data_IF_059443210317
#
_entry.id   IF_059443210317
#
_cell.length_a   1.000
_cell.length_b   1.000
_cell.length_c   1.000
_cell.angle_alpha   90.00
_cell.angle_beta   90.00
_cell.angle_gamma   90.00
#
_symmetry.space_group_name_H-M   'P 1'
#
loop_
_entity.id
_entity.type
_entity.pdbx_description
1 polymer ?
#
# COMPACT_ATOMS: atom_id res chain seq x y z
N UNK A 1 14.67 -6.70 10.29
CA UNK A 1 13.66 -6.39 10.38
C UNK A 1 14.14 -4.67 10.01
N UNK A 2 12.86 -4.26 9.38
CA UNK A 2 13.18 -2.78 8.91
C UNK A 2 11.81 -1.48 9.29
N UNK A 3 12.77 -0.60 8.35
CA UNK A 3 11.70 0.26 8.89
C UNK A 3 9.96 -0.02 8.65
N UNK A 4 9.32 -0.24 7.58
CA UNK A 4 8.11 -0.79 6.86
C UNK A 4 7.46 -1.49 7.86
N UNK A 5 8.26 -2.52 8.10
CA UNK A 5 8.01 -3.37 9.13
C UNK A 5 6.95 -2.98 10.51
N UNK A 6 7.74 -2.59 10.75
CA UNK A 6 7.73 -1.48 12.38
C UNK A 6 6.37 -0.76 11.84
N UNK A 7 6.55 0.57 10.37
CA UNK A 7 5.66 1.06 10.22
C UNK A 7 3.93 0.78 9.94
N UNK A 8 3.75 -0.48 9.40
CA UNK A 8 2.93 -1.37 9.24
C UNK A 8 2.34 -1.96 10.33
N UNK A 9 2.95 -2.15 11.50
CA UNK A 9 2.50 -2.71 12.82
C UNK A 9 2.03 -1.52 14.06
N UNK A 10 2.27 -0.32 13.56
CA UNK A 10 2.55 0.67 14.61
C UNK A 10 1.94 2.32 13.98
N UNK A 11 0.37 1.18 13.12
CA UNK A 11 -0.32 2.20 13.15
C UNK A 11 0.58 3.47 11.80
N UNK A 12 1.41 3.29 10.85
CA UNK A 12 2.47 3.71 10.02
C UNK A 12 3.31 5.00 11.39
N UNK A 13 3.58 4.84 12.19
CA UNK A 13 4.17 5.52 12.74
C UNK A 13 3.97 5.68 14.46
N UNK A 14 2.28 6.29 14.38
CA UNK A 14 1.92 6.92 15.10
C UNK A 14 2.11 6.02 16.91
N UNK A 15 1.94 4.75 16.65
CA UNK A 15 2.29 4.49 18.23
C UNK A 15 3.59 4.30 18.83
N UNK A 16 4.44 4.98 18.01
CA UNK A 16 5.92 5.17 18.15
C UNK A 16 5.99 6.33 18.79
N UNK A 17 5.06 7.50 18.53
CA UNK A 17 4.34 8.62 19.06
C UNK A 17 4.10 8.73 20.57
N UNK A 18 2.69 7.77 20.29
CA UNK A 18 2.14 7.64 21.42
C UNK A 18 3.09 6.79 22.78
N UNK A 19 3.54 5.99 22.20
CA UNK A 19 4.87 5.13 23.36
C UNK A 19 5.66 6.47 24.02
N UNK A 20 6.21 7.14 22.77
CA UNK A 20 6.86 8.53 23.54
C UNK A 20 6.32 9.50 24.34
N UNK A 21 5.25 9.70 23.69
CA UNK A 21 4.74 11.08 24.15
C UNK A 21 3.93 10.50 25.41
N UNK A 22 3.61 9.51 25.65
CA UNK A 22 3.45 9.03 27.26
C UNK A 22 4.37 8.47 28.24
N UNK A 23 5.44 8.87 28.06
CA UNK A 23 6.26 8.85 28.94
C UNK A 23 6.83 9.79 29.09
N UNK A 24 6.15 11.57 28.32
CA UNK A 24 6.71 12.82 28.90
C UNK A 24 5.62 13.31 29.49
N UNK A 25 4.32 12.90 29.32
CA UNK A 25 2.91 12.85 29.79
C UNK A 25 2.02 12.22 30.25
N UNK A 26 2.67 11.28 30.74
CA UNK A 26 2.03 9.83 31.39
C UNK A 26 1.15 8.96 30.81
N UNK A 27 0.44 7.84 31.49
CA UNK A 27 0.32 6.57 30.54
C UNK A 27 -1.81 6.99 29.86
N UNK A 28 -2.17 8.22 30.69
CA UNK A 28 -3.27 8.09 30.46
C UNK A 28 -3.57 9.59 28.53
N UNK A 29 -2.36 9.77 28.63
CA UNK A 29 -1.85 10.34 27.04
C UNK A 29 -2.29 9.48 26.18
N UNK A 30 -3.73 10.05 25.25
CA UNK A 30 -3.89 9.97 23.93
C UNK A 30 -4.04 10.68 22.69
N UNK A 31 -2.82 10.36 21.76
CA UNK A 31 -2.57 11.14 20.82
C UNK A 31 -3.87 11.01 19.69
N UNK A 32 -4.69 12.43 19.77
CA UNK A 32 -5.57 12.29 18.58
C UNK A 32 -5.38 12.43 17.20
N UNK A 33 -5.74 11.83 16.39
CA UNK A 33 -5.72 11.52 14.99
C UNK A 33 -7.11 11.91 14.43
N UNK A 34 -7.02 12.86 13.56
CA UNK A 34 -8.49 13.28 12.60
C UNK A 34 -7.63 13.40 11.16
N UNK A 35 -8.25 12.35 10.18
CA UNK A 35 -7.81 11.97 9.23
C UNK A 35 -6.10 11.70 9.26
N UNK A 36 -5.53 12.45 7.77
CA UNK A 36 -3.91 12.10 7.82
C UNK A 36 -3.46 13.19 8.92
N UNK A 37 -3.70 14.01 9.47
CA UNK A 37 -3.19 14.75 10.65
C UNK A 37 -3.23 14.69 12.16
N UNK A 38 -2.34 14.56 13.26
CA UNK A 38 -3.04 14.44 14.75
C UNK A 38 -3.44 16.22 14.72
N UNK A 39 -3.83 16.01 16.15
CA UNK A 39 -4.23 17.37 16.33
C UNK A 39 -2.87 17.65 17.23
N UNK A 40 -2.71 19.21 16.70
CA UNK A 40 -1.18 20.11 17.42
C UNK A 40 -0.92 19.47 19.01
N UNK A 41 -0.01 18.83 19.14
CA UNK A 41 0.44 18.69 20.39
C UNK A 41 1.65 19.39 21.24
N UNK A 42 1.95 19.08 22.36
CA UNK A 42 2.72 20.07 23.26
C UNK A 42 4.03 18.52 22.86
N UNK A 43 5.15 19.92 22.30
CA UNK A 43 6.49 19.51 21.81
C UNK A 43 7.72 19.17 22.92
N UNK A 44 7.54 17.83 23.35
CA UNK A 44 8.11 17.61 24.87
C UNK A 44 10.04 17.79 24.50
N UNK A 45 10.49 18.15 23.46
CA UNK A 45 12.05 18.74 22.98
C UNK A 45 11.30 20.26 22.89
N UNK A 46 10.73 20.96 23.07
CA UNK A 46 10.64 22.42 22.92
C UNK A 46 9.76 22.55 23.72
N UNK A 47 10.32 23.43 24.69
CA UNK A 47 9.12 24.52 25.75
C UNK A 47 8.25 23.83 26.44
N UNK A 48 7.78 22.45 25.59
CA UNK A 48 6.38 21.83 25.99
C UNK A 48 4.96 22.98 25.04
N UNK A 49 4.98 23.31 24.56
CA UNK A 49 4.45 24.24 23.66
C UNK A 49 3.18 23.40 22.65
N UNK A 50 2.27 23.74 22.44
CA UNK A 50 1.33 22.54 21.32
C UNK A 50 1.94 23.38 20.06
N UNK A 51 2.75 22.72 19.67
CA UNK A 51 3.96 23.33 18.41
C UNK A 51 4.31 22.07 17.35
N UNK A 52 4.35 20.51 17.92
CA UNK A 52 4.16 19.68 17.27
C UNK A 52 3.03 19.36 16.47
N UNK A 53 3.61 19.00 14.82
CA UNK A 53 2.11 18.99 14.36
C UNK A 53 3.19 17.73 13.87
N UNK A 54 2.07 16.22 13.41
CA UNK A 54 2.12 15.47 13.32
C UNK A 54 1.32 15.11 12.03
N UNK A 55 2.05 14.50 11.13
CA UNK A 55 1.14 14.62 9.87
C UNK A 55 1.25 13.29 8.83
N UNK A 56 0.56 12.77 8.18
CA UNK A 56 0.26 11.42 7.39
C UNK A 56 1.56 11.62 6.15
N UNK A 57 2.52 11.55 6.05
CA UNK A 57 3.64 12.10 4.43
C UNK A 57 4.68 11.14 4.68
N UNK A 58 4.94 10.80 2.89
CA UNK A 58 5.29 9.41 2.34
C UNK A 58 5.08 8.28 3.11
N UNK A 59 4.03 8.49 3.09
CA UNK A 59 3.87 6.75 4.19
C UNK A 59 4.16 6.37 5.51
N UNK A 60 4.03 6.98 6.13
CA UNK A 60 4.61 7.28 7.76
C UNK A 60 4.05 8.71 8.28
N UNK A 61 3.65 8.58 9.44
CA UNK A 61 3.15 10.23 10.10
C UNK A 61 4.73 10.40 10.46
N UNK A 62 4.82 12.19 9.74
CA UNK A 62 6.00 12.47 9.86
C UNK A 62 5.72 13.70 11.28
N UNK A 63 6.79 14.52 11.56
CA UNK A 63 6.55 14.92 12.73
C UNK A 63 7.00 16.85 12.17
N UNK A 64 6.74 18.19 12.56
CA UNK A 64 7.48 19.03 12.10
C UNK A 64 6.54 20.44 13.40
N UNK A 65 8.07 20.99 14.21
CA UNK A 65 7.79 22.10 15.09
C UNK A 65 7.29 23.62 14.00
N UNK A 66 5.73 23.88 14.78
CA UNK A 66 5.26 25.24 13.59
C UNK A 66 6.36 26.02 13.84
N UNK A 67 7.24 26.57 14.34
CA UNK A 67 8.24 27.85 14.80
C UNK A 67 9.47 27.48 14.04
N UNK A 68 9.89 26.29 14.13
CA UNK A 68 11.49 25.70 13.75
C UNK A 68 11.02 24.40 12.78
N UNK A 69 11.65 25.40 11.37
CA UNK A 69 11.80 24.68 10.46
C UNK A 69 12.60 23.18 10.08
N UNK A 70 13.62 23.41 11.06
CA UNK A 70 14.62 22.59 10.68
C UNK A 70 14.33 20.84 12.30
N UNK A 71 13.27 21.18 13.06
CA UNK A 71 12.76 20.22 13.68
C UNK A 71 12.01 19.31 13.29
N UNK A 72 11.86 18.32 12.38
CA UNK A 72 10.93 17.68 11.50
C UNK A 72 12.06 16.37 11.08
N UNK A 73 11.39 15.19 10.74
CA UNK A 73 11.57 13.80 10.72
C UNK A 73 10.34 13.08 10.91
N UNK A 74 10.96 11.79 10.43
CA UNK A 74 9.71 10.45 10.53
C UNK A 74 9.92 9.91 12.03
N UNK A 75 9.05 9.14 12.14
CA UNK A 75 8.61 8.95 13.67
C UNK A 75 9.94 8.03 14.06
N UNK A 76 10.61 7.51 13.20
CA UNK A 76 12.22 6.69 13.83
C UNK A 76 13.29 8.06 14.54
N UNK A 77 13.06 9.28 13.96
CA UNK A 77 14.27 10.19 13.99
C UNK A 77 12.97 10.44 15.53
N UNK A 78 12.42 10.65 15.38
CA UNK A 78 11.37 11.34 16.85
C UNK A 78 12.00 10.04 17.93
N UNK A 79 11.72 8.83 18.04
CA UNK A 79 12.44 7.77 18.43
C UNK A 79 13.94 7.76 18.89
N UNK A 80 14.94 8.30 17.97
CA UNK A 80 16.37 8.78 18.35
C UNK A 80 16.57 9.89 19.40
N UNK A 81 15.52 10.92 19.09
CA UNK A 81 15.69 12.26 20.30
C UNK A 81 15.06 12.12 21.25
N UNK A 82 14.35 10.65 21.89
CA UNK A 82 13.97 10.57 23.13
C UNK A 82 14.96 9.30 23.52
N UNK A 83 15.52 8.52 23.08
CA UNK A 83 16.41 7.29 23.19
C UNK A 83 17.93 7.69 23.38
N UNK A 84 18.17 8.26 22.46
CA UNK A 84 19.47 9.13 21.96
C UNK A 84 20.59 7.62 21.43
N UNK A 85 19.58 6.88 20.57
CA UNK A 85 20.33 5.66 20.20
C UNK A 85 20.49 5.67 18.36
N UNK A 86 21.36 4.95 18.07
CA UNK A 86 21.08 5.05 16.67
C UNK A 86 20.57 3.97 16.03
N UNK A 87 20.29 4.51 14.22
CA UNK A 87 18.59 4.13 13.97
C UNK A 87 18.84 2.32 14.29
N UNK A 88 19.74 1.82 14.04
CA UNK A 88 19.46 0.08 14.09
C UNK A 88 19.13 -0.20 15.53
N UNK A 89 19.78 0.25 16.49
CA UNK A 89 19.23 0.00 17.65
C UNK A 89 17.61 0.78 18.24
N UNK A 90 17.39 1.81 17.76
CA UNK A 90 15.92 2.10 17.69
C UNK A 90 15.19 1.43 16.76
N UNK A 91 15.32 0.86 15.97
CA UNK A 91 14.74 -0.25 15.01
C UNK A 91 14.38 -1.65 16.14
N UNK A 92 15.39 -1.60 16.89
CA UNK A 92 15.53 -3.03 18.18
C UNK A 92 14.44 -3.05 18.96
N UNK A 93 14.79 -2.29 19.90
CA UNK A 93 14.32 -1.32 20.80
C UNK A 93 12.81 -1.39 20.84
N UNK A 94 12.34 -0.30 19.39
CA UNK A 94 11.12 -0.39 19.33
C UNK A 94 9.94 -1.76 19.23
N UNK A 95 10.37 -2.18 18.16
CA UNK A 95 10.01 -3.78 18.25
C UNK A 95 9.64 -4.68 19.56
N UNK A 96 10.82 -4.65 20.40
CA UNK A 96 10.58 -5.04 22.12
C UNK A 96 9.69 -4.12 22.67
N UNK A 97 9.62 -3.25 23.10
CA UNK A 97 8.75 -2.03 23.53
C UNK A 97 7.23 -2.04 23.21
N UNK A 98 6.91 -1.99 22.00
CA UNK A 98 6.01 -2.09 21.20
C UNK A 98 5.60 -3.22 21.10
N UNK A 99 5.96 -4.62 21.63
CA UNK A 99 5.48 -5.88 21.40
C UNK A 99 5.19 -6.72 20.56
N UNK A 100 6.06 -5.89 19.31
CA UNK A 100 5.74 -5.86 17.49
C UNK A 100 6.21 -7.68 17.21
N UNK A 101 6.64 -8.74 18.21
CA UNK A 101 6.99 -10.00 17.90
C UNK A 101 6.05 -10.24 16.94
N UNK A 102 6.71 -11.17 16.27
CA UNK A 102 6.24 -12.10 14.87
C UNK A 102 5.06 -12.88 15.57
N UNK A 103 3.94 -13.06 15.94
CA UNK A 103 2.91 -13.45 15.88
C UNK A 103 3.03 -14.18 14.80
N UNK A 104 4.00 -15.27 14.73
CA UNK A 104 3.98 -16.86 13.51
C UNK A 104 2.33 -17.24 13.66
N UNK A 105 1.28 -17.12 14.25
CA UNK A 105 0.36 -17.65 14.06
C UNK A 105 -1.11 -16.94 13.06
N UNK A 106 -0.80 -15.15 13.22
CA UNK A 106 -1.77 -14.55 12.22
C UNK A 106 -1.53 -15.39 11.09
N UNK A 107 -2.29 -16.46 10.89
CA UNK A 107 -2.72 -16.43 9.16
C UNK A 107 -2.98 -15.15 8.75
N UNK A 108 -2.10 -14.83 7.85
CA UNK A 108 -1.65 -13.54 6.51
C UNK A 108 -3.59 -13.26 6.44
N UNK A 109 -4.11 -13.02 6.69
CA UNK A 109 -5.64 -13.03 5.90
C UNK A 109 -5.21 -12.65 4.23
N UNK A 110 -5.29 -13.52 3.59
CA UNK A 110 -4.94 -12.92 2.24
C UNK A 110 -6.68 -12.23 1.50
N UNK A 111 -5.73 -11.33 0.91
CA UNK A 111 -7.34 -10.52 0.56
C UNK A 111 -7.88 -10.86 -0.47
N UNK A 112 -9.62 -10.62 -0.58
CA UNK A 112 -10.37 -11.18 -1.43
C UNK A 112 -10.94 -9.54 -2.55
N UNK A 113 -11.45 -10.09 -3.65
CA UNK A 113 -11.61 -9.46 -5.01
C UNK A 113 -12.39 -9.87 -5.56
N UNK A 114 -13.23 -9.44 -6.10
CA UNK A 114 -14.45 -8.73 -6.99
C UNK A 114 -13.65 -9.31 -8.41
N UNK A 115 -13.87 -10.54 -9.24
CA UNK A 115 -13.54 -10.11 -10.61
C UNK A 115 -14.67 -9.80 -11.71
N UNK A 116 -14.32 -9.31 -12.77
CA UNK A 116 -15.48 -9.16 -13.32
C UNK A 116 -15.30 -9.40 -15.23
N UNK A 117 -16.03 -10.49 -15.76
CA UNK A 117 -16.02 -10.68 -17.32
C UNK A 117 -15.83 -9.52 -18.35
N UNK A 118 -15.26 -9.45 -19.27
CA UNK A 118 -14.85 -8.38 -20.20
C UNK A 118 -16.55 -8.91 -20.61
N UNK A 119 -17.15 -7.78 -21.90
CA UNK A 119 -16.43 -6.14 -21.49
C UNK A 119 -16.44 -5.57 -20.68
N UNK A 120 -15.62 -4.29 -20.45
CA UNK A 120 -15.22 -3.44 -18.98
C UNK A 120 -16.46 -3.04 -19.38
N UNK A 121 -17.71 -2.81 -19.39
CA UNK A 121 -19.26 -2.86 -19.56
C UNK A 121 -20.01 -2.98 -18.60
N UNK A 122 -19.46 -4.86 -18.41
CA UNK A 122 -19.84 -5.52 -17.08
C UNK A 122 -19.78 -4.83 -16.12
N UNK A 123 -20.51 -4.69 -15.25
CA UNK A 123 -20.50 -3.75 -13.88
C UNK A 123 -20.79 -5.14 -12.84
N UNK A 124 -21.16 -6.64 -13.50
CA UNK A 124 -21.18 -7.58 -12.32
C UNK A 124 -20.10 -8.62 -11.97
N UNK A 125 -19.51 -8.77 -11.01
CA UNK A 125 -18.77 -9.73 -10.46
C UNK A 125 -19.35 -11.17 -10.88
N UNK A 126 -18.17 -11.79 -11.58
CA UNK A 126 -18.71 -13.36 -11.57
C UNK A 126 -18.19 -14.07 -10.66
N UNK A 127 -17.28 -13.76 -10.03
CA UNK A 127 -16.91 -14.59 -8.57
C UNK A 127 -16.05 -13.37 -7.56
N UNK A 128 -15.48 -13.61 -6.25
CA UNK A 128 -14.32 -13.51 -5.45
C UNK A 128 -13.57 -14.00 -6.02
N UNK A 129 -11.40 -13.65 -6.01
CA UNK A 129 -10.39 -14.38 -6.03
C UNK A 129 -9.76 -13.69 -4.71
N UNK A 130 -8.97 -14.62 -4.29
CA UNK A 130 -7.77 -14.42 -3.81
C UNK A 130 -6.62 -13.97 -4.28
N UNK A 131 -5.46 -12.88 -3.37
CA UNK A 131 -4.70 -11.90 -3.97
C UNK A 131 -3.69 -13.39 -4.73
N UNK A 132 -3.89 -14.24 -3.85
CA UNK A 132 -2.59 -15.38 -4.85
C UNK A 132 -3.31 -15.74 -6.35
N UNK A 133 -4.37 -15.93 -5.91
CA UNK A 133 -5.11 -16.49 -7.55
C UNK A 133 -4.98 -15.74 -8.94
N UNK A 134 -5.04 -14.49 -8.36
CA UNK A 134 -5.12 -13.01 -9.16
C UNK A 134 -3.60 -13.32 -9.75
N UNK A 135 -2.62 -13.28 -8.33
CA UNK A 135 -0.93 -13.78 -9.09
C UNK A 135 -0.81 -14.80 -9.72
N UNK A 136 -1.52 -15.34 -9.65
CA UNK A 136 -1.31 -17.06 -10.99
C UNK A 136 -1.93 -16.98 -12.39
N UNK A 137 -3.14 -16.05 -11.88
CA UNK A 137 -3.84 -15.94 -13.06
C UNK A 137 -3.07 -14.78 -14.01
N UNK A 138 -2.58 -13.78 -13.40
CA UNK A 138 -1.38 -12.92 -13.98
C UNK A 138 -0.24 -13.44 -14.51
N UNK A 139 -0.19 -14.14 -13.96
CA UNK A 139 1.54 -14.72 -14.18
C UNK A 139 1.51 -16.33 -15.47
N UNK A 140 -0.10 -16.68 -15.49
CA UNK A 140 -0.29 -17.96 -16.49
C UNK A 140 -0.72 -17.49 -17.57
N UNK A 141 -0.62 -18.58 -18.67
CA UNK A 141 -0.61 -18.30 -20.37
C UNK A 141 -2.06 -17.92 -20.76
N UNK A 142 -2.73 -17.84 -19.36
CA UNK A 142 -4.83 -16.90 -19.99
C UNK A 142 -5.09 -16.61 -20.52
N UNK A 143 -4.03 -15.21 -20.41
CA UNK A 143 -4.34 -14.02 -20.94
C UNK A 143 -3.40 -13.49 -22.06
N UNK A 144 -2.21 -14.87 -22.18
CA UNK A 144 -0.80 -14.66 -23.31
C UNK A 144 -1.06 -13.98 -24.67
N UNK A 145 -2.48 -14.61 -25.28
CA UNK A 145 -2.66 -14.30 -26.38
C UNK A 145 -3.37 -12.73 -26.75
N UNK A 146 -4.81 -12.36 -25.66
CA UNK A 146 -4.60 -11.06 -25.65
C UNK A 146 -3.95 -10.14 -25.60
N UNK A 147 -3.14 -10.29 -24.12
CA UNK A 147 -1.70 -9.54 -23.84
C UNK A 147 -0.65 -8.80 -24.78
N UNK A 148 -0.29 -10.18 -26.04
CA UNK A 148 -0.16 -9.69 -27.16
C UNK A 148 -0.07 -9.10 -28.26
N UNK A 149 -1.22 -9.36 -28.62
CA UNK A 149 -2.12 -9.02 -29.47
C UNK A 149 -2.35 -7.33 -29.24
N UNK A 150 -2.38 -6.94 -28.01
CA UNK A 150 -2.45 -6.15 -27.94
C UNK A 150 -1.40 -5.27 -28.05
N UNK A 151 -0.38 -6.04 -26.93
CA UNK A 151 0.76 -4.92 -27.42
C UNK A 151 1.77 -4.94 -28.78
N UNK A 152 0.62 -5.45 -30.11
CA UNK A 152 1.05 -5.19 -31.63
C UNK A 152 0.52 -3.89 -31.75
N UNK A 153 -0.83 -3.64 -31.52
CA UNK A 153 -1.62 -2.23 -31.93
C UNK A 153 -0.68 -1.42 -31.74
N UNK A 154 -0.99 -0.54 -32.58
CA UNK A 154 -0.03 1.13 -32.69
C UNK A 154 -0.87 2.06 -32.75
N UNK A 155 -2.52 2.09 -33.46
CA UNK A 155 -3.36 2.97 -33.22
C UNK A 155 -4.00 2.71 -31.32
N UNK A 156 -3.60 3.74 -30.51
CA UNK A 156 -4.01 4.47 -29.27
C UNK A 156 -5.76 3.82 -29.14
N UNK A 157 -6.46 4.14 -29.90
CA UNK A 157 -7.94 4.26 -29.83
C UNK A 157 -8.73 2.44 -30.25
N UNK A 158 -7.79 1.50 -30.81
CA UNK A 158 -8.00 0.34 -31.37
C UNK A 158 -7.26 -0.03 -29.38
N UNK A 159 -6.47 0.09 -29.16
CA UNK A 159 -5.71 -0.38 -28.52
C UNK A 159 -6.96 -0.26 -26.86
N UNK A 160 -7.08 1.26 -26.69
CA UNK A 160 -8.37 1.58 -26.14
C UNK A 160 -9.39 0.86 -25.88
N UNK A 161 -10.09 0.69 -27.03
CA UNK A 161 -11.20 -0.12 -27.16
C UNK A 161 -11.19 -1.80 -27.20
N UNK A 162 -10.12 -2.56 -27.62
CA UNK A 162 -9.44 -3.92 -27.35
C UNK A 162 -9.56 -4.07 -26.08
N UNK A 163 -8.96 -3.52 -25.55
CA UNK A 163 -8.66 -3.40 -23.73
C UNK A 163 -9.98 -3.36 -23.35
N UNK A 164 -10.81 -2.72 -23.35
CA UNK A 164 -12.11 -2.85 -22.74
C UNK A 164 -13.26 -3.38 -22.97
N UNK A 165 -12.75 -4.54 -24.55
CA UNK A 165 -13.53 -5.52 -24.76
C UNK A 165 -13.13 -6.87 -24.30
N UNK A 166 -12.27 -6.94 -24.58
CA UNK A 166 -11.46 -8.14 -24.38
C UNK A 166 -10.95 -8.71 -23.21
N UNK A 167 -10.99 -7.77 -22.07
CA UNK A 167 -9.71 -8.35 -20.88
C UNK A 167 -10.61 -8.00 -19.61
N UNK A 168 -10.69 -9.68 -18.70
CA UNK A 168 -11.43 -9.19 -17.48
C UNK A 168 -10.57 -8.43 -16.35
N UNK A 169 -11.33 -8.46 -15.92
CA UNK A 169 -11.10 -7.13 -14.68
C UNK A 169 -11.25 -7.00 -13.35
N UNK A 170 -9.94 -6.86 -12.37
CA UNK A 170 -10.41 -6.78 -10.54
C UNK A 170 -10.87 -5.32 -10.54
N UNK A 171 -10.99 -5.63 -8.90
CA UNK A 171 -11.07 -4.58 -8.46
C UNK A 171 -10.69 -4.69 -7.00
N UNK A 172 -9.03 -4.43 -6.87
CA UNK A 172 -7.82 -5.07 -5.60
C UNK A 172 -8.71 -3.99 -4.45
N UNK A 173 -9.41 -3.13 -4.60
CA UNK A 173 -9.87 -2.46 -3.35
C UNK A 173 -10.80 -3.40 -2.60
N UNK A 174 -11.09 -4.36 -3.00
CA UNK A 174 -12.34 -4.84 -2.42
C UNK A 174 -13.25 -6.05 -2.88
N UNK A 175 -14.31 -6.63 -2.53
CA UNK A 175 -15.66 -6.85 -3.13
C UNK A 175 -16.68 -6.28 -3.18
N UNK A 176 -17.55 -6.45 -4.14
CA UNK A 176 -18.69 -5.77 -4.81
C UNK A 176 -20.18 -6.75 -5.06
N UNK A 177 -21.24 -5.77 -4.88
CA UNK A 177 -22.43 -6.30 -5.74
C UNK A 177 -22.40 -5.70 -7.09
N UNK A 178 -21.49 -4.76 -7.51
CA UNK A 178 -21.58 -3.92 -8.37
C UNK A 178 -20.73 -3.37 -8.59
N UNK A 179 -19.83 -3.52 -9.61
CA UNK A 179 -18.70 -1.88 -9.70
C UNK A 179 -19.28 -0.96 -9.45
N UNK A 180 -19.35 0.23 -8.35
CA UNK A 180 -19.48 1.31 -8.31
C UNK A 180 -19.22 1.70 -6.77
N UNK A 181 -18.49 2.25 -5.82
CA UNK A 181 -18.31 2.60 -4.54
C UNK A 181 -18.95 2.59 -3.81
N UNK A 182 -20.50 2.78 -4.11
CA UNK A 182 -21.53 2.88 -3.24
C UNK A 182 -21.78 1.52 -2.77
N UNK A 183 -21.61 0.37 -3.66
CA UNK A 183 -21.50 -0.86 -4.12
C UNK A 183 -20.30 -1.79 -3.00
N UNK A 184 -19.81 -1.02 -2.19
CA UNK A 184 -18.55 -2.28 -1.59
C UNK A 184 -19.18 -2.94 -0.68
N UNK A 185 -18.58 -4.05 -0.63
CA UNK A 185 -18.92 -5.26 0.27
C UNK A 185 -18.12 -5.22 1.41
N UNK A 186 -16.94 -5.25 0.83
CA UNK A 186 -15.73 -4.99 1.94
C UNK A 186 -14.73 -4.71 1.45
N UNK A 187 -14.00 -4.07 2.08
CA UNK A 187 -12.76 -3.29 1.76
C UNK A 187 -11.22 -4.27 2.10
N UNK A 188 -10.63 -4.11 0.87
CA UNK A 188 -9.63 -5.90 1.05
C UNK A 188 -8.19 -5.04 1.71
N UNK A 189 -8.30 -3.86 2.06
CA UNK A 189 -7.13 -3.16 2.45
C UNK A 189 -5.78 -2.57 2.03
N UNK A 190 -6.38 -2.67 0.81
CA UNK A 190 -5.28 -2.50 -0.84
C UNK A 190 -5.45 -1.31 -1.74
N UNK A 191 -4.74 -0.74 -2.30
CA UNK A 191 -5.11 0.42 -3.05
C UNK A 191 -4.06 0.32 -3.98
N UNK A 192 -4.86 0.69 -5.20
CA UNK A 192 -3.73 -0.06 -6.84
C UNK A 192 -3.24 1.71 -7.13
N UNK A 193 -1.75 1.65 -7.46
CA UNK A 193 -1.47 2.74 -8.14
C UNK A 193 -1.06 2.24 -9.73
N UNK A 194 -1.79 3.14 -10.45
CA UNK A 194 -1.42 2.84 -12.02
C UNK A 194 0.20 3.80 -12.73
N UNK A 195 0.56 3.37 -13.11
CA UNK A 195 1.51 4.26 -13.75
C UNK A 195 1.58 3.83 -15.16
N UNK A 196 1.68 5.19 -15.75
CA UNK A 196 1.47 4.71 -17.49
C UNK A 196 2.75 5.71 -18.20
N UNK A 197 2.72 4.71 -19.41
CA UNK A 197 3.83 5.51 -20.14
C UNK A 197 5.79 5.82 -19.35
N UNK A 198 5.99 4.80 -18.65
CA UNK A 198 7.06 4.48 -18.06
C UNK A 198 8.14 4.13 -19.21
N UNK A 199 8.86 5.14 -18.79
CA UNK A 199 10.49 4.99 -20.00
C UNK A 199 10.90 4.07 -20.00
N UNK A 200 11.38 3.35 -18.31
CA UNK A 200 12.02 1.98 -17.52
C UNK A 200 11.54 1.48 -16.64
N UNK A 201 10.85 0.33 -17.14
CA UNK A 201 9.74 -0.47 -16.77
C UNK A 201 10.60 -1.19 -15.77
N UNK A 202 11.57 -2.03 -15.51
CA UNK A 202 12.17 -2.58 -15.47
C UNK A 202 12.78 -2.01 -13.95
N UNK A 203 14.05 -0.33 -13.84
CA UNK A 203 14.07 -0.18 -12.65
C UNK A 203 12.71 0.94 -11.86
N UNK A 204 11.82 1.32 -12.43
CA UNK A 204 10.69 1.36 -11.83
C UNK A 204 10.34 0.02 -10.70
N UNK A 205 10.11 -1.16 -11.52
CA UNK A 205 10.06 -2.29 -10.94
C UNK A 205 10.66 -2.48 -9.55
N UNK A 206 12.21 -2.53 -9.52
CA UNK A 206 13.09 -2.72 -8.64
C UNK A 206 12.97 -1.50 -7.57
N UNK A 207 12.32 -0.41 -7.93
CA UNK A 207 12.44 0.90 -6.72
C UNK A 207 11.46 0.81 -6.13
N UNK A 208 10.56 0.29 -6.44
CA UNK A 208 8.69 -0.45 -5.66
C UNK A 208 8.90 -0.97 -5.14
N UNK A 209 9.44 -2.18 -5.93
CA UNK A 209 9.96 -3.59 -4.84
C UNK A 209 10.63 -3.23 -3.01
N UNK A 210 11.47 -2.32 -3.65
CA UNK A 210 12.66 -2.51 -2.65
C UNK A 210 12.42 -0.80 -2.24
N UNK A 211 10.92 -0.17 -1.96
CA UNK A 211 10.67 0.85 -1.16
C UNK A 211 10.68 1.01 0.39
N UNK A 212 11.07 1.90 0.80
CA UNK A 212 11.19 1.95 2.42
C UNK A 212 9.71 2.12 3.22
N UNK A 213 9.20 2.75 2.68
CA UNK A 213 7.82 3.17 3.01
C UNK A 213 6.59 2.65 2.63
N UNK A 214 6.58 1.50 1.52
CA UNK A 214 5.36 1.05 0.94
C UNK A 214 5.83 -0.23 0.79
N UNK A 215 4.91 -1.66 1.25
CA UNK A 215 5.13 -2.68 1.18
C UNK A 215 4.37 -2.90 -0.55
N UNK A 216 5.17 -3.94 -1.39
CA UNK A 216 4.24 -3.94 -2.36
C UNK A 216 3.98 -5.35 -2.28
N UNK A 217 2.48 -5.60 -2.51
CA UNK A 217 1.68 -6.66 -1.87
C UNK A 217 1.98 -7.60 -3.31
N UNK A 218 1.68 -6.38 -4.76
CA UNK A 218 1.53 -6.84 -5.89
C UNK A 218 2.28 -5.84 -7.01
N UNK A 219 2.81 -6.91 -8.26
CA UNK A 219 3.39 -5.72 -9.16
C UNK A 219 3.32 -6.35 -9.92
N UNK A 220 3.00 -5.58 -11.15
CA UNK A 220 2.87 -6.16 -12.85
C UNK A 220 2.69 -5.25 -14.00
N UNK A 221 3.11 -5.82 -14.74
CA UNK A 221 3.44 -4.52 -16.10
C UNK A 221 1.77 -4.43 -16.98
N UNK A 222 1.27 -3.07 -17.02
CA UNK A 222 -0.06 -3.20 -17.53
C UNK A 222 -0.12 -3.77 -18.85
N UNK A 223 -1.24 -3.89 -19.41
CA UNK A 223 -1.68 -4.72 -20.72
C UNK A 223 -1.40 -4.29 -22.32
N UNK A 224 -0.81 -3.28 -21.72
CA UNK A 224 -0.24 -2.04 -22.96
C UNK A 224 1.08 -2.62 -23.13
N UNK A 225 1.56 -2.86 -21.62
CA UNK A 225 3.39 -3.03 -21.95
C UNK A 225 3.85 -1.89 -21.42
N UNK A 226 3.05 -0.51 -21.39
CA UNK A 226 4.45 0.68 -21.11
C UNK A 226 4.24 1.17 -19.91
N UNK A 227 3.21 0.25 -19.29
CA UNK A 227 3.25 1.11 -17.61
C UNK A 227 3.06 -0.40 -16.53
N UNK A 228 2.76 0.25 -15.06
CA UNK A 228 3.02 -0.59 -14.14
C UNK A 228 1.73 -0.46 -13.50
N UNK A 229 1.22 -1.65 -12.90
CA UNK A 229 0.08 -1.90 -11.50
C UNK A 229 0.93 -2.21 -10.06
N UNK A 230 0.99 -1.07 -9.17
CA UNK A 230 1.41 -1.26 -7.99
C UNK A 230 0.45 -1.34 -6.99
N UNK A 231 0.02 -2.51 -6.66
CA UNK A 231 -0.93 -3.00 -5.38
C UNK A 231 -0.43 -3.12 -4.02
N UNK A 232 -0.74 -2.19 -2.57
CA UNK A 232 0.01 -1.28 -1.49
C UNK A 232 -1.50 -1.90 -0.48
N UNK A 233 -0.64 -1.86 1.08
CA UNK A 233 -1.89 -2.07 1.56
C UNK A 233 -1.74 -0.48 2.04
N UNK A 234 -2.78 -0.68 2.78
CA UNK A 234 -3.29 0.49 3.07
C UNK A 234 -4.28 0.36 4.57
N UNK A 235 -4.26 1.25 5.60
CA UNK A 235 -5.09 1.36 6.73
C UNK A 235 -6.39 2.04 6.62
N UNK A 236 -7.38 1.45 6.97
CA UNK A 236 -8.63 2.74 6.88
C UNK A 236 -8.92 3.00 8.62
N UNK A 237 -8.37 2.60 9.11
CA UNK A 237 -8.47 3.30 10.67
C UNK A 237 -7.47 4.28 10.76
N UNK A 238 -7.13 4.40 10.02
CA UNK A 238 -5.79 5.79 9.73
C UNK A 238 -7.00 6.86 8.88
N UNK A 239 -7.18 6.65 8.11
CA UNK A 239 -7.87 7.73 6.52
C UNK A 239 -8.29 6.87 5.61
N UNK A 240 -9.78 7.60 4.83
CA UNK A 240 -9.71 7.02 3.80
C UNK A 240 -9.04 6.47 2.89
N UNK A 241 -9.49 5.64 1.57
CA UNK A 241 -9.16 5.21 0.76
C UNK A 241 -8.35 6.53 -0.18
N UNK A 242 -9.03 7.69 -0.60
CA UNK A 242 -8.89 8.76 -1.38
C UNK A 242 -7.87 9.32 -0.69
N UNK A 243 -7.95 9.54 0.74
CA UNK A 243 -6.95 10.00 1.02
C UNK A 243 -5.37 9.56 1.14
N UNK A 244 -5.56 8.11 1.30
CA UNK A 244 -3.88 7.25 1.68
C UNK A 244 -3.82 7.86 -0.35
N UNK A 245 -4.76 7.44 -1.30
CA UNK A 245 -4.10 7.93 -2.77
C UNK A 245 -3.51 9.21 -2.73
N UNK A 246 -4.27 10.31 -2.19
CA UNK A 246 -3.64 11.45 -2.26
C UNK A 246 -1.88 11.48 -1.77
N UNK A 247 -2.00 10.73 -0.64
CA UNK A 247 -1.37 10.87 0.04
C UNK A 247 0.49 10.28 -0.43
N UNK A 248 -0.42 9.00 -0.93
CA UNK A 248 0.40 7.97 -2.18
C UNK A 248 1.12 9.12 -3.36
N UNK A 249 0.06 9.30 -4.06
CA UNK A 249 0.47 10.09 -5.18
C UNK A 249 1.66 11.59 -4.81
N UNK A 250 1.48 12.47 -3.58
CA UNK A 250 2.71 13.03 -3.37
C UNK A 250 3.77 12.59 -3.12
N UNK A 251 4.15 11.23 -2.01
CA UNK A 251 4.81 10.77 -2.24
C UNK A 251 6.00 10.24 -3.10
N UNK A 252 5.14 9.45 -4.28
CA UNK A 252 5.76 9.03 -5.59
C UNK A 252 6.17 10.06 -6.36
N UNK A 253 5.36 11.93 -5.91
CA UNK A 253 6.01 12.49 -6.81
C UNK A 253 7.02 12.92 -6.41
N UNK A 254 7.16 13.18 -5.18
CA UNK A 254 8.46 14.23 -4.27
C UNK A 254 9.90 13.44 -4.37
N UNK A 255 9.54 11.65 -4.30
CA UNK A 255 10.39 10.63 -4.32
C UNK A 255 10.95 10.59 -5.61
N UNK A 256 10.13 10.18 -6.25
CA UNK A 256 10.60 9.30 -7.65
C UNK A 256 10.25 10.40 -9.00
N UNK A 257 9.68 11.53 -8.87
CA UNK A 257 9.34 12.47 -9.97
C UNK A 257 8.24 12.05 -10.78
N UNK A 258 7.14 11.13 -10.10
CA UNK A 258 6.11 10.59 -10.69
C UNK A 258 4.80 11.35 -10.51
N UNK A 259 3.95 11.51 -11.84
CA UNK A 259 2.59 11.08 -11.80
C UNK A 259 2.22 10.14 -11.89
N UNK A 260 0.80 10.44 -11.02
CA UNK A 260 -0.07 8.68 -11.20
C UNK A 260 -1.46 9.29 -11.65
N UNK A 261 -1.59 8.48 -12.70
CA UNK A 261 -3.34 8.63 -12.91
C UNK A 261 -4.89 8.22 -11.46
N UNK A 262 -4.76 10.10 -11.57
CA UNK A 262 -5.88 10.27 -10.43
C UNK A 262 -7.15 9.60 -10.15
N UNK A 263 -7.45 8.39 -11.18
CA UNK A 263 -8.59 7.92 -11.52
C UNK A 263 -8.61 6.61 -10.27
N UNK A 264 -7.05 6.31 -10.08
CA UNK A 264 -6.92 5.46 -8.97
C UNK A 264 -7.31 5.75 -7.62
N UNK A 265 -8.01 6.75 -7.36
CA UNK A 265 -8.91 7.18 -5.76
C UNK A 265 -10.25 6.38 -5.81
N UNK A 266 -10.51 6.36 -6.65
CA UNK A 266 -12.06 5.44 -7.08
C UNK A 266 -11.83 3.94 -6.80
N UNK A 267 -12.63 3.52 -5.30
CA UNK A 267 -12.29 2.35 -4.66
C UNK A 267 -12.92 1.79 -5.97
N UNK A 268 -13.75 1.74 -6.73
CA UNK A 268 -14.42 0.67 -7.63
C UNK A 268 -13.57 0.97 -8.80
N UNK A 269 -12.35 1.19 -8.99
CA UNK A 269 -11.29 1.10 -10.01
C UNK A 269 -10.81 -0.31 -10.58
N UNK A 270 -11.38 -0.22 -11.45
CA UNK A 270 -11.30 -1.78 -12.52
C UNK A 270 -9.61 -1.76 -13.15
N UNK A 271 -8.87 -2.78 -12.58
CA UNK A 271 -7.79 -3.26 -12.81
C UNK A 271 -8.15 -4.25 -13.85
N UNK A 272 -7.12 -4.16 -15.64
CA UNK A 272 -7.35 -5.41 -15.96
C UNK A 272 -6.05 -6.30 -16.14
N UNK A 273 -6.43 -7.37 -16.16
CA UNK A 273 -5.59 -8.86 -15.85
C UNK A 273 -4.92 -8.81 -16.71
N UNK A 274 -3.29 -8.92 -17.50
CA UNK A 274 -2.72 -9.04 -18.43
C UNK A 274 -1.99 -10.66 -18.40
N UNK A 275 -1.57 -11.07 -19.35
CA UNK A 275 -0.24 -11.60 -18.82
C UNK A 275 1.16 -11.26 -18.38
N UNK A 276 1.83 -11.52 -17.27
CA UNK A 276 2.99 -10.99 -17.01
C UNK A 276 3.97 -12.00 -16.63
N UNK A 277 4.75 -12.48 -17.02
CA UNK A 277 5.43 -13.89 -16.58
C UNK A 277 6.32 -13.49 -15.47
N UNK A 278 6.73 -12.11 -15.20
CA UNK A 278 7.19 -11.68 -14.48
C UNK A 278 6.86 -10.78 -12.95
N UNK A 279 5.73 -11.02 -13.17
CA UNK A 279 4.61 -10.83 -12.05
C UNK A 279 5.60 -11.13 -10.80
N UNK A 280 5.66 -9.90 -9.58
CA UNK A 280 5.84 -10.35 -8.77
C UNK A 280 4.48 -10.08 -7.56
N UNK A 281 4.78 -11.05 -6.26
CA UNK A 281 4.07 -11.00 -5.42
C UNK A 281 4.60 -11.14 -4.07
N UNK A 282 4.13 -10.78 -2.90
CA UNK A 282 4.94 -10.17 -1.29
C UNK A 282 4.98 -11.47 -1.03
N UNK A 283 6.33 -12.46 -1.27
CA UNK A 283 6.59 -13.74 -0.42
C UNK A 283 5.73 -14.26 0.12
N UNK A 284 5.34 -13.30 1.40
CA UNK A 284 5.06 -13.83 2.51
C UNK A 284 3.25 -14.61 2.31
N UNK A 285 3.38 -14.44 1.13
CA UNK A 285 1.26 -15.06 1.01
C UNK A 285 1.69 -16.89 0.32
N UNK A 286 3.39 -16.67 0.06
CA UNK A 286 3.63 -17.82 -0.65
C UNK A 286 4.46 -19.02 0.36
N UNK A 287 4.56 -18.59 1.28
CA UNK A 287 4.83 -19.26 2.32
C UNK A 287 3.88 -20.39 3.01
N UNK A 288 4.58 -21.70 2.75
CA UNK A 288 3.65 -22.58 3.82
C UNK A 288 2.76 -22.66 4.72
N UNK A 289 2.04 -23.28 4.89
CA UNK A 289 1.38 -22.74 6.43
C UNK A 289 1.96 -24.01 7.19
N UNK A 290 2.79 -24.01 8.51
CA UNK A 290 2.98 -25.55 8.88
C UNK A 290 1.63 -25.94 9.23
N UNK A 291 0.97 -25.86 8.69
CA UNK A 291 -0.35 -27.05 9.13
C UNK A 291 -0.33 -28.28 8.18
N UNK A 292 0.34 -28.17 6.75
CA UNK A 292 0.41 -29.19 5.67
C UNK A 292 1.81 -30.29 6.34
N UNK A 293 2.30 -29.96 6.99
CA UNK A 293 3.61 -30.97 7.41
C UNK A 293 3.26 -31.99 8.32
N UNK A 294 2.13 -32.12 8.85
CA UNK A 294 1.07 -33.87 9.73
C UNK A 294 0.23 -34.39 8.97
N UNK A 295 0.81 -35.25 7.75
CA UNK A 295 0.03 -36.17 7.13
C UNK A 295 1.07 -36.30 5.91
N UNK A 296 2.14 -37.71 6.63
CA UNK A 296 2.86 -38.99 6.00
C UNK A 296 3.36 -39.66 6.90
N UNK A 297 2.31 -40.73 7.76
CA UNK A 297 2.77 -41.97 8.16
C UNK A 297 2.12 -42.87 7.60
#
# INVERSE_FOLDING_TARGET
MNKQMILMKTRYGLDIYDLILKKYYGEKYVLRVSGMAALPVKNPFRDNKETLNIMLKSGAFCYYDQYDKDFKGDPFKFAQLHYHLEEKAILSMLWEELNLSYNEQSKIAVPLFSVFKHPVSNIFPEKEISLIEAYLGIKSTVYKNRTNYLRGLKDKDQIRKYKASEFDYITFSGTFTRRNDKALVKHSGLLTIDFDHISNILELKNQLINDEYFETELLFVSPSGDGLKWIIPISLDICSHQEWFIAISNYLNETYGLEVDSSGKDISRACFLPYDPEVYINPAYLKPSKSDSHETI
#
